data_IF_930813174517
#
_entry.id   IF_930813174517
#
_cell.length_a   1.000
_cell.length_b   1.000
_cell.length_c   1.000
_cell.angle_alpha   90.00
_cell.angle_beta   90.00
_cell.angle_gamma   90.00
#
_symmetry.space_group_name_H-M   'P 1'
#
loop_
_entity.id
_entity.type
_entity.pdbx_description
1 polymer ?
#
# COMPACT_ATOMS: atom_id res chain seq x y z
N UNK A 1 -23.69 -7.86 15.69
CA UNK A 1 -24.07 -9.27 16.43
C UNK A 1 -25.51 -9.55 16.08
N UNK A 2 -26.39 -8.64 16.31
CA UNK A 2 -28.04 -9.19 15.90
C UNK A 2 -28.21 -9.60 14.65
N UNK A 3 -27.47 -8.67 13.61
CA UNK A 3 -27.90 -9.22 12.30
C UNK A 3 -26.91 -10.20 11.67
N UNK A 4 -25.87 -10.78 12.13
CA UNK A 4 -25.15 -11.59 11.59
C UNK A 4 -25.04 -13.44 12.16
N UNK A 5 -25.10 -12.81 13.43
CA UNK A 5 -25.15 -13.75 14.35
C UNK A 5 -26.98 -14.38 14.48
N UNK A 6 -27.96 -13.56 15.11
CA UNK A 6 -29.30 -13.91 15.19
C UNK A 6 -29.89 -13.59 14.50
N UNK A 7 -29.76 -13.60 12.88
CA UNK A 7 -30.71 -12.93 11.93
C UNK A 7 -31.54 -12.02 12.18
N UNK A 8 -31.67 -11.32 12.81
CA UNK A 8 -32.40 -10.49 13.09
C UNK A 8 -32.78 -9.26 11.79
N UNK A 9 -33.78 -8.93 11.48
CA UNK A 9 -34.02 -8.05 10.72
C UNK A 9 -33.89 -6.43 10.79
N UNK A 10 -32.43 -5.83 10.18
CA UNK A 10 -32.43 -4.55 10.73
C UNK A 10 -32.59 -3.44 9.75
N UNK A 11 -32.89 -2.18 10.01
CA UNK A 11 -33.06 -1.26 8.74
C UNK A 11 -31.36 -0.77 8.60
N UNK A 12 -30.72 -0.67 9.72
CA UNK A 12 -29.14 0.10 9.38
C UNK A 12 -28.89 -0.45 8.38
N UNK A 13 -28.00 -0.04 7.74
CA UNK A 13 -26.94 -0.34 6.66
C UNK A 13 -25.24 -0.22 7.22
N UNK A 14 -25.54 -1.68 7.73
CA UNK A 14 -24.23 -1.83 8.16
C UNK A 14 -22.86 -1.72 7.42
N UNK A 15 -22.93 -1.68 6.37
CA UNK A 15 -21.91 -1.00 5.10
C UNK A 15 -20.77 0.11 5.31
N UNK A 16 -21.87 0.63 5.92
CA UNK A 16 -21.37 2.76 6.31
C UNK A 16 -20.76 2.57 8.28
N UNK A 17 -20.51 1.25 8.57
CA UNK A 17 -20.25 1.58 10.55
C UNK A 17 -18.69 1.97 10.57
N UNK A 18 -17.81 1.71 9.57
CA UNK A 18 -16.81 1.94 9.32
C UNK A 18 -16.51 3.03 9.12
N UNK A 19 -17.25 3.92 7.86
CA UNK A 19 -17.32 4.97 7.25
C UNK A 19 -17.86 6.14 8.85
N UNK A 20 -18.90 6.01 8.92
CA UNK A 20 -19.29 6.33 10.16
C UNK A 20 -18.36 6.76 11.47
N UNK A 21 -17.61 5.20 11.63
CA UNK A 21 -16.95 5.15 12.95
C UNK A 21 -15.60 6.49 12.97
N UNK A 22 -15.04 6.84 11.74
CA UNK A 22 -14.53 7.22 11.39
C UNK A 22 -14.45 9.05 11.56
N UNK A 23 -16.05 8.90 10.83
CA UNK A 23 -16.77 10.44 11.18
C UNK A 23 -16.65 10.88 12.29
N UNK A 24 -17.39 9.84 13.48
CA UNK A 24 -17.52 10.27 14.90
C UNK A 24 -15.94 10.44 15.40
N UNK A 25 -15.21 9.72 15.18
CA UNK A 25 -13.73 9.66 15.47
C UNK A 25 -12.88 11.50 15.69
N UNK A 26 -13.35 12.00 13.91
CA UNK A 26 -13.12 12.88 13.96
C UNK A 26 -13.71 14.22 14.37
N UNK A 27 -14.56 13.84 14.86
CA UNK A 27 -15.82 15.27 14.86
C UNK A 27 -15.56 15.24 16.72
N UNK A 28 -14.89 14.24 17.64
CA UNK A 28 -15.24 13.89 18.98
C UNK A 28 -13.35 14.07 19.13
N UNK A 29 -12.68 13.62 18.41
CA UNK A 29 -11.49 13.92 18.22
C UNK A 29 -10.76 13.10 19.41
N UNK A 30 -11.23 11.73 19.47
CA UNK A 30 -10.97 10.52 19.88
C UNK A 30 -10.68 9.67 18.56
N UNK A 31 -9.76 9.54 18.62
CA UNK A 31 -9.46 8.27 17.47
C UNK A 31 -9.38 6.91 17.66
N UNK A 32 -9.51 6.15 16.72
CA UNK A 32 -9.99 4.98 16.28
C UNK A 32 -9.00 3.98 16.87
N UNK A 33 -9.40 3.33 18.13
CA UNK A 33 -7.87 2.35 18.20
C UNK A 33 -7.91 1.57 17.30
N UNK A 34 -7.06 1.09 16.96
CA UNK A 34 -6.27 -0.31 15.62
C UNK A 34 -7.08 -1.31 15.90
N UNK A 35 -7.24 -1.91 17.31
CA UNK A 35 -7.81 -3.06 17.64
C UNK A 35 -8.99 -3.01 17.87
N UNK A 36 -9.86 -1.71 17.67
CA UNK A 36 -11.11 -1.33 17.89
C UNK A 36 -12.09 -2.83 17.32
N UNK A 37 -12.79 -3.45 17.50
CA UNK A 37 -13.46 -4.46 17.04
C UNK A 37 -14.39 -3.68 16.19
N UNK A 38 -14.45 -4.73 14.83
CA UNK A 38 -15.19 -4.21 13.69
C UNK A 38 -14.64 -2.86 12.44
N UNK A 39 -14.57 -2.11 13.57
CA UNK A 39 -13.99 -0.76 12.48
C UNK A 39 -12.83 -0.45 12.68
N UNK A 40 -11.78 -0.88 13.59
CA UNK A 40 -10.25 -0.84 14.25
C UNK A 40 -9.79 -1.43 12.37
N UNK A 41 -8.33 -0.47 12.31
CA UNK A 41 -7.66 -0.79 11.14
C UNK A 41 -6.82 -2.25 11.20
N UNK A 42 -6.90 -3.00 12.45
CA UNK A 42 -6.61 -4.39 12.48
C UNK A 42 -7.69 -5.09 12.63
N UNK A 43 -8.79 -4.92 12.11
CA UNK A 43 -9.63 -5.58 12.56
C UNK A 43 -10.05 -7.24 11.76
N UNK A 44 -9.77 -6.64 10.27
CA UNK A 44 -9.83 -7.83 9.42
C UNK A 44 -8.16 -7.99 8.75
N UNK A 45 -6.93 -7.83 9.37
CA UNK A 45 -5.73 -8.38 8.86
C UNK A 45 -5.18 -9.33 9.84
N UNK A 46 -4.77 -10.02 8.71
CA UNK A 46 -4.16 -11.61 8.85
C UNK A 46 -2.88 -11.44 8.28
N UNK A 47 -1.73 -11.97 9.48
CA UNK A 47 -0.37 -11.60 9.29
C UNK A 47 -0.20 -12.83 9.64
N UNK A 48 -0.39 -13.79 10.71
CA UNK A 48 0.18 -15.21 10.89
C UNK A 48 -0.46 -16.00 10.15
N UNK A 49 0.67 -16.33 9.50
CA UNK A 49 0.98 -17.91 8.81
C UNK A 49 -0.76 -18.92 8.38
N UNK A 50 -0.79 -19.33 9.81
CA UNK A 50 -1.78 -19.82 10.23
C UNK A 50 -3.39 -18.85 10.04
N UNK A 51 -3.44 -17.89 10.50
CA UNK A 51 -5.02 -17.28 10.38
C UNK A 51 -4.80 -16.99 8.25
N UNK A 52 -3.91 -16.76 7.99
CA UNK A 52 -3.80 -16.32 6.51
C UNK A 52 -4.18 -17.67 5.40
N UNK A 53 -3.92 -18.63 6.13
CA UNK A 53 -3.96 -19.99 5.56
C UNK A 53 -5.43 -20.20 5.61
N UNK A 54 -5.95 -20.37 7.21
CA UNK A 54 -6.83 -20.55 7.49
C UNK A 54 -8.40 -19.50 6.77
N UNK A 55 -8.23 -18.57 6.23
CA UNK A 55 -8.97 -17.53 5.69
C UNK A 55 -8.93 -17.70 4.45
N UNK A 56 -7.70 -18.09 3.82
CA UNK A 56 -7.95 -18.32 2.34
C UNK A 56 -8.37 -20.02 1.68
N UNK A 57 -8.28 -20.43 3.37
CA UNK A 57 -9.09 -22.55 2.83
C UNK A 57 -10.53 -21.75 3.20
N UNK A 58 -10.94 -21.21 4.60
CA UNK A 58 -12.49 -20.71 3.90
C UNK A 58 -12.65 -19.64 4.72
N UNK A 59 -12.62 -18.13 4.90
CA UNK A 59 -12.77 -17.10 5.35
C UNK A 59 -13.20 -17.41 6.80
N UNK A 60 -14.36 -17.91 7.35
CA UNK A 60 -15.28 -18.25 8.15
C UNK A 60 -14.82 -19.04 9.78
N UNK A 61 -13.43 -18.79 9.09
CA UNK A 61 -12.41 -19.90 10.05
C UNK A 61 -12.10 -18.58 11.27
N UNK A 62 -11.80 -17.55 10.70
CA UNK A 62 -11.18 -16.28 11.35
C UNK A 62 -12.08 -15.54 11.22
N UNK A 63 -13.23 -14.95 10.42
CA UNK A 63 -13.84 -13.82 10.05
C UNK A 63 -15.39 -14.41 10.34
N UNK A 64 -16.00 -14.35 11.59
CA UNK A 64 -17.37 -14.67 11.80
C UNK A 64 -18.12 -13.95 10.85
N UNK A 65 -17.78 -12.66 10.36
CA UNK A 65 -18.32 -11.70 10.13
C UNK A 65 -17.56 -11.02 8.84
N UNK A 66 -18.28 -11.40 7.72
CA UNK A 66 -17.22 -10.93 6.78
C UNK A 66 -16.92 -9.24 6.43
N UNK A 67 -15.96 -9.05 6.42
CA UNK A 67 -15.27 -7.52 5.93
C UNK A 67 -16.58 -6.52 5.42
N UNK A 68 -17.16 -7.10 4.00
CA UNK A 68 -17.78 -6.22 3.65
C UNK A 68 -19.09 -5.57 4.15
N UNK A 69 -19.87 -6.60 5.16
CA UNK A 69 -21.18 -6.64 6.07
C UNK A 69 -20.75 -5.08 6.65
N UNK A 70 -19.66 -4.40 6.94
CA UNK A 70 -19.07 -3.24 7.73
C UNK A 70 -18.57 -2.20 6.90
N UNK A 71 -18.38 -2.44 5.69
CA UNK A 71 -17.93 -1.38 5.02
C UNK A 71 -16.19 -1.84 5.14
N UNK A 72 -15.58 -2.80 5.57
CA UNK A 72 -14.45 -3.30 5.62
C UNK A 72 -13.94 -4.15 4.32
N UNK A 73 -12.44 -4.34 3.57
CA UNK A 73 -11.89 -5.36 3.08
C UNK A 73 -11.16 -5.93 4.00
N UNK A 74 -10.81 -7.59 3.75
CA UNK A 74 -9.90 -8.11 4.47
C UNK A 74 -8.59 -7.87 3.92
N UNK A 75 -7.40 -7.77 4.56
CA UNK A 75 -6.22 -7.71 4.11
C UNK A 75 -5.21 -8.57 4.67
N UNK A 76 -4.51 -9.22 3.83
CA UNK A 76 -3.46 -10.09 4.25
C UNK A 76 -1.76 -9.22 4.24
N UNK A 77 -1.31 -9.62 5.30
CA UNK A 77 -0.42 -8.60 5.30
C UNK A 77 0.95 -9.33 5.64
N UNK A 78 1.87 -9.29 5.28
CA UNK A 78 3.69 -10.17 5.08
C UNK A 78 4.47 -9.22 6.01
N UNK A 79 4.02 -9.68 7.53
CA UNK A 79 5.46 -8.86 8.31
C UNK A 79 5.85 -10.20 9.26
N UNK A 80 6.30 -9.98 10.09
CA UNK A 80 6.98 -10.63 11.26
C UNK A 80 6.97 -11.82 11.42
N UNK A 81 4.85 -12.09 11.58
CA UNK A 81 4.33 -13.36 11.69
C UNK A 81 4.16 -14.11 10.68
N UNK A 82 3.94 -13.56 8.80
CA UNK A 82 3.87 -13.95 7.91
C UNK A 82 4.47 -15.25 7.85
N UNK A 83 3.84 -16.37 7.87
CA UNK A 83 4.44 -18.04 7.20
C UNK A 83 4.81 -17.71 5.53
N UNK A 84 5.73 -18.34 5.15
CA UNK A 84 6.11 -18.60 4.23
C UNK A 84 5.22 -18.78 2.94
N UNK A 85 3.73 -19.52 3.31
CA UNK A 85 2.51 -19.71 2.59
C UNK A 85 2.28 -18.13 2.26
N UNK A 86 2.27 -17.43 3.34
CA UNK A 86 1.23 -15.79 2.90
C UNK A 86 2.55 -15.20 2.14
N UNK A 87 3.94 -15.13 1.79
CA UNK A 87 4.89 -14.55 0.99
C UNK A 87 4.55 -15.07 0.11
N UNK A 88 4.54 -16.56 -0.07
CA UNK A 88 4.48 -17.12 -1.39
C UNK A 88 3.20 -16.36 -1.92
N UNK A 89 2.11 -16.61 -1.26
CA UNK A 89 1.06 -16.04 -1.93
C UNK A 89 0.89 -14.70 -2.67
N UNK A 90 1.29 -13.76 -1.80
CA UNK A 90 1.59 -12.20 -2.14
C UNK A 90 2.80 -12.14 -3.38
N UNK A 91 4.03 -12.88 -3.66
CA UNK A 91 4.85 -13.13 -4.60
C UNK A 91 4.16 -13.26 -6.10
N UNK A 92 2.66 -14.90 -5.79
CA UNK A 92 2.36 -14.99 -6.70
C UNK A 92 1.57 -14.03 -7.39
N UNK A 93 0.72 -13.27 -6.22
CA UNK A 93 -0.15 -12.33 -6.89
C UNK A 93 0.94 -10.86 -7.70
N UNK A 94 1.94 -11.28 -7.37
CA UNK A 94 2.93 -9.85 -8.02
C UNK A 94 3.19 -10.87 -9.61
N UNK A 95 3.12 -11.71 -9.82
CA UNK A 95 3.38 -12.22 -10.75
C UNK A 95 4.98 -13.59 -10.85
N UNK A 96 5.50 -13.10 -9.11
CA UNK A 96 7.14 -13.79 -8.96
C UNK A 96 6.93 -15.15 -8.53
N UNK A 97 7.48 -16.04 -9.11
CA UNK A 97 7.10 -17.55 -8.65
C UNK A 97 8.76 -18.41 -8.08
N UNK A 98 9.40 -17.97 -7.03
CA UNK A 98 10.68 -18.14 -6.47
C UNK A 98 10.44 -20.03 -6.40
N UNK A 99 11.66 -20.77 -6.66
CA UNK A 99 11.59 -22.03 -6.20
C UNK A 99 11.62 -22.10 -4.73
N UNK A 100 11.94 -23.40 -4.72
CA UNK A 100 12.08 -24.03 -2.94
C UNK A 100 13.16 -22.92 -1.95
N UNK A 101 13.95 -23.09 -2.59
CA UNK A 101 15.33 -22.28 -1.84
C UNK A 101 14.82 -20.84 -1.98
N UNK A 102 14.94 -20.42 -3.33
CA UNK A 102 14.55 -18.97 -3.24
C UNK A 102 13.28 -18.07 -2.39
N UNK A 103 12.67 -18.98 -2.00
CA UNK A 103 11.19 -19.12 -1.42
C UNK A 103 11.79 -18.52 0.18
N UNK A 104 12.42 -19.82 0.67
CA UNK A 104 12.94 -19.91 2.29
C UNK A 104 13.92 -18.50 2.51
N UNK A 105 15.10 -18.11 1.28
CA UNK A 105 15.54 -16.85 1.48
C UNK A 105 14.83 -15.92 1.74
N UNK A 106 13.96 -15.62 0.84
CA UNK A 106 13.10 -14.39 0.71
C UNK A 106 12.86 -14.64 2.61
N UNK A 107 11.79 -15.50 2.75
CA UNK A 107 11.46 -15.19 4.05
C UNK A 107 12.22 -15.14 5.15
N UNK A 108 13.71 -15.50 4.89
CA UNK A 108 14.57 -15.56 5.94
C UNK A 108 14.87 -13.73 5.91
N UNK A 109 15.17 -13.52 5.07
CA UNK A 109 15.33 -11.99 4.66
C UNK A 109 13.94 -11.02 5.33
N UNK A 110 12.60 -11.43 4.67
CA UNK A 110 11.39 -10.49 5.19
C UNK A 110 11.29 -10.65 6.80
N UNK A 111 11.61 -12.15 7.44
CA UNK A 111 11.50 -12.26 9.00
C UNK A 111 12.80 -11.18 9.38
N UNK A 112 14.24 -10.95 9.02
CA UNK A 112 15.14 -10.27 9.85
C UNK A 112 14.76 -8.83 9.91
N UNK A 113 14.28 -8.42 8.68
CA UNK A 113 13.50 -7.09 8.77
C UNK A 113 12.40 -6.54 9.84
N UNK A 114 11.05 -7.51 9.83
CA UNK A 114 10.71 -7.81 10.59
C UNK A 114 11.14 -7.56 12.05
N UNK A 115 11.87 -8.65 12.96
CA UNK A 115 12.77 -8.49 13.53
C UNK A 115 13.21 -7.45 14.36
N UNK A 116 13.83 -6.49 13.39
CA UNK A 116 14.36 -5.27 13.15
C UNK A 116 13.19 -4.51 13.44
N UNK A 117 12.19 -4.28 13.55
CA UNK A 117 10.82 -3.82 13.95
C UNK A 117 10.42 -2.84 12.80
N UNK A 118 11.15 -3.08 11.67
CA UNK A 118 10.62 -2.82 10.26
C UNK A 118 9.43 -3.25 9.80
N UNK A 119 7.97 -3.13 9.21
CA UNK A 119 6.98 -3.03 8.73
C UNK A 119 7.25 -3.45 7.06
N UNK A 120 7.32 -4.65 6.59
CA UNK A 120 7.90 -4.89 5.14
C UNK A 120 6.12 -4.45 4.34
N UNK A 121 6.44 -3.54 3.44
CA UNK A 121 5.36 -3.49 2.50
C UNK A 121 5.64 -4.20 1.35
N UNK A 122 4.59 -4.17 0.47
CA UNK A 122 4.59 -4.95 -0.80
C UNK A 122 5.55 -4.49 -1.62
N UNK A 123 6.49 -3.29 -1.67
CA UNK A 123 7.44 -2.44 -2.32
C UNK A 123 9.13 -3.49 -2.07
N UNK A 124 8.61 -3.46 -0.45
CA UNK A 124 10.06 -4.27 0.06
C UNK A 124 10.45 -5.64 -0.75
N UNK A 125 9.02 -6.39 -0.40
CA UNK A 125 8.89 -8.41 -0.26
C UNK A 125 9.04 -8.06 -1.76
N UNK A 126 9.16 -7.06 -2.86
CA UNK A 126 9.38 -7.08 -4.40
C UNK A 126 10.87 -6.80 -4.59
N UNK A 127 11.24 -5.94 -3.72
CA UNK A 127 12.68 -5.78 -3.55
C UNK A 127 13.60 -6.35 -3.57
N UNK A 128 12.91 -7.58 -2.39
CA UNK A 128 13.82 -8.59 -1.65
C UNK A 128 13.68 -10.16 -2.88
N UNK A 129 12.63 -10.18 -3.13
CA UNK A 129 12.66 -11.27 -3.91
C UNK A 129 13.12 -10.92 -5.77
N UNK A 130 13.10 -9.94 -6.14
CA UNK A 130 14.22 -9.15 -7.12
C UNK A 130 15.58 -9.86 -6.96
N UNK A 131 16.41 -9.30 -5.80
CA UNK A 131 17.25 -9.27 -5.40
C UNK A 131 17.68 -11.09 -5.20
N UNK A 132 16.77 -11.94 -4.46
CA UNK A 132 16.85 -13.00 -4.45
C UNK A 132 17.49 -14.32 -5.58
N UNK A 133 16.21 -14.07 -6.73
CA UNK A 133 15.58 -14.16 -7.94
C UNK A 133 17.12 -14.03 -8.64
N UNK A 134 17.59 -12.93 -8.59
CA UNK A 134 18.33 -12.57 -9.18
C UNK A 134 17.88 -11.53 -10.95
N UNK A 135 16.58 -11.46 -10.78
CA UNK A 135 16.14 -10.10 -11.47
C UNK A 135 16.66 -9.02 -11.59
N UNK A 136 16.13 -8.11 -12.63
CA UNK A 136 16.75 -7.07 -13.03
C UNK A 136 15.98 -5.68 -11.61
N UNK A 137 16.38 -4.78 -11.74
CA UNK A 137 15.62 -4.03 -11.06
C UNK A 137 14.79 -3.08 -11.18
N UNK A 138 13.15 -3.82 -12.09
CA UNK A 138 12.98 -2.86 -12.92
C UNK A 138 12.12 -1.85 -12.07
N UNK A 139 12.32 -0.72 -13.01
CA UNK A 139 11.87 0.47 -12.09
C UNK A 139 11.35 1.53 -13.71
N UNK A 140 9.84 1.09 -13.77
CA UNK A 140 9.15 1.72 -15.31
C UNK A 140 8.86 3.33 -14.87
N UNK A 141 8.59 3.43 -13.66
CA UNK A 141 8.20 4.86 -13.58
C UNK A 141 9.64 5.33 -12.34
N UNK A 142 10.25 6.68 -12.82
CA UNK A 142 11.44 6.88 -12.73
C UNK A 142 11.36 8.75 -12.16
N UNK A 143 11.58 9.08 -11.34
CA UNK A 143 11.42 11.01 -10.88
C UNK A 143 12.67 11.15 -11.67
N UNK A 144 12.89 11.95 -12.61
CA UNK A 144 13.87 13.13 -13.08
C UNK A 144 13.96 14.65 -12.05
N UNK A 145 13.17 14.83 -12.10
CA UNK A 145 12.25 16.36 -11.80
C UNK A 145 11.11 16.65 -10.80
N UNK A 146 11.39 17.52 -9.57
CA UNK A 146 10.00 18.08 -9.02
C UNK A 146 10.16 19.33 -8.60
N UNK A 147 9.14 20.30 -9.18
CA UNK A 147 9.05 21.79 -8.46
C UNK A 147 8.02 21.32 -7.50
N UNK A 148 7.54 22.50 -6.50
CA UNK A 148 6.59 23.11 -5.86
C UNK A 148 6.50 24.50 -5.74
N UNK A 149 5.77 24.99 -5.77
CA UNK A 149 5.80 26.60 -5.90
C UNK A 149 4.38 26.23 -4.50
N UNK A 150 4.50 27.21 -3.27
CA UNK A 150 3.98 26.36 -2.51
C UNK A 150 3.73 28.06 -1.65
N UNK A 151 2.82 28.76 -1.06
CA UNK A 151 3.00 30.16 0.21
C UNK A 151 1.85 30.42 0.34
N UNK A 152 1.62 31.84 1.73
CA UNK A 152 0.43 32.42 1.90
C UNK A 152 -0.29 32.52 0.19
N UNK A 153 -1.07 33.08 -0.19
CA UNK A 153 -2.15 33.69 -1.69
C UNK A 153 -1.54 33.05 -2.75
N UNK A 154 -1.05 32.08 -2.62
CA UNK A 154 -0.62 31.32 -3.79
C UNK A 154 -1.06 29.86 -3.19
N UNK A 155 -2.12 29.75 -5.10
CA UNK A 155 -2.26 28.46 -5.45
C UNK A 155 -1.47 27.35 -5.35
N UNK A 156 -1.13 26.73 -4.40
CA UNK A 156 -0.51 25.21 -4.87
C UNK A 156 -0.49 24.96 -5.87
N UNK A 157 0.97 24.69 -6.12
CA UNK A 157 0.96 24.24 -7.87
C UNK A 157 2.57 23.36 -7.58
N UNK A 158 2.55 22.02 -8.97
CA UNK A 158 3.59 21.37 -8.68
C UNK A 158 3.78 21.13 -10.12
N UNK A 159 5.18 20.77 -10.50
CA UNK A 159 5.66 20.30 -11.93
C UNK A 159 6.26 18.86 -12.14
N UNK A 160 5.97 18.38 -12.04
CA UNK A 160 7.18 16.69 -12.73
C UNK A 160 7.58 15.80 -13.91
N UNK A 161 8.71 15.97 -13.68
CA UNK A 161 8.94 15.39 -14.88
C UNK A 161 9.68 13.42 -14.56
N UNK A 162 8.62 12.65 -15.61
CA UNK A 162 8.90 11.45 -15.30
C UNK A 162 9.33 10.32 -15.83
N UNK A 163 10.66 9.82 -16.33
CA UNK A 163 10.78 8.51 -17.19
C UNK A 163 9.83 7.69 -16.41
N UNK A 164 9.29 7.05 -17.97
CA UNK A 164 8.12 6.06 -18.13
C UNK A 164 8.81 4.94 -18.82
N UNK A 165 9.75 4.33 -18.43
CA UNK A 165 10.31 3.29 -19.80
C UNK A 165 10.69 4.12 -20.82
N UNK A 166 11.58 5.05 -20.63
CA UNK A 166 12.38 5.71 -21.47
C UNK A 166 12.20 6.83 -21.74
N UNK A 167 10.46 7.10 -21.72
CA UNK A 167 9.53 8.23 -22.19
C UNK A 167 9.21 9.05 -21.24
N UNK A 168 9.75 10.28 -21.84
CA UNK A 168 9.78 11.69 -20.14
C UNK A 168 8.67 11.88 -20.85
N UNK A 169 7.80 12.33 -19.89
CA UNK A 169 6.69 12.66 -19.36
C UNK A 169 6.69 13.87 -18.32
N UNK A 170 6.26 15.12 -18.55
CA UNK A 170 6.13 16.43 -17.86
C UNK A 170 4.72 17.18 -17.79
N UNK A 171 4.74 17.12 -16.58
CA UNK A 171 3.09 17.65 -16.26
C UNK A 171 3.19 18.36 -14.96
N UNK A 172 2.13 19.58 -15.12
CA UNK A 172 1.75 20.21 -13.50
C UNK A 172 0.81 20.28 -13.16
N UNK A 173 0.22 20.32 -12.00
CA UNK A 173 -0.70 20.12 -11.64
C UNK A 173 -1.10 21.26 -10.08
N UNK A 174 -2.07 21.85 -9.70
CA UNK A 174 -2.46 22.09 -8.82
C UNK A 174 -3.36 21.31 -7.51
N UNK A 175 -2.91 21.93 -6.55
CA UNK A 175 -3.53 21.12 -4.95
C UNK A 175 -4.12 22.39 -4.21
N UNK A 176 -4.30 21.77 -3.22
CA UNK A 176 -4.65 22.27 -1.84
C UNK A 176 -3.47 22.31 -0.75
N UNK A 177 -2.87 21.91 -0.94
CA UNK A 177 -1.28 21.64 -0.61
C UNK A 177 -0.21 21.28 -1.19
N UNK A 178 0.90 21.26 -0.94
CA UNK A 178 2.23 21.19 -1.92
C UNK A 178 2.01 19.99 -1.92
N UNK A 179 1.87 18.39 -1.28
CA UNK A 179 1.83 17.80 -1.48
C UNK A 179 1.14 16.85 -2.13
N UNK A 180 -0.13 17.57 -1.60
CA UNK A 180 -1.58 17.47 -2.89
C UNK A 180 -1.40 17.51 -4.56
N UNK A 181 -0.69 18.53 -4.83
CA UNK A 181 -0.13 19.53 -6.11
C UNK A 181 0.80 18.48 -6.82
N UNK A 182 1.75 18.11 -6.02
CA UNK A 182 3.08 17.40 -6.46
C UNK A 182 2.14 15.72 -6.38
N UNK A 183 1.32 15.47 -5.73
CA UNK A 183 0.72 13.74 -6.18
C UNK A 183 -0.63 14.05 -7.07
N UNK A 184 -1.18 15.03 -7.49
CA UNK A 184 -1.90 14.97 -8.82
C UNK A 184 -0.92 15.58 -9.67
N UNK A 185 0.20 16.02 -9.98
CA UNK A 185 0.71 15.90 -11.21
C UNK A 185 1.33 14.66 -11.62
N UNK A 186 1.88 14.06 -10.40
CA UNK A 186 2.41 12.21 -10.47
C UNK A 186 1.06 11.45 -10.78
N UNK A 187 0.05 11.81 -10.62
CA UNK A 187 -1.15 10.96 -10.90
C UNK A 187 -1.70 11.34 -12.46
N UNK A 188 -1.32 12.77 -12.93
CA UNK A 188 -1.95 13.09 -14.33
C UNK A 188 -0.82 12.77 -14.94
N UNK A 189 0.27 12.63 -14.87
CA UNK A 189 1.46 12.12 -15.81
C UNK A 189 1.73 10.36 -16.46
N UNK A 190 1.08 9.80 -14.88
CA UNK A 190 0.81 8.55 -15.00
C UNK A 190 -0.70 7.80 -15.50
N UNK A 191 -1.63 8.31 -15.08
CA UNK A 191 -2.95 7.95 -15.37
C UNK A 191 -3.35 7.74 -16.90
N UNK A 192 -2.78 9.06 -17.74
CA UNK A 192 -2.55 8.93 -19.55
C UNK A 192 -2.27 7.59 -19.75
N UNK A 193 -1.83 7.05 -19.06
CA UNK A 193 -1.07 5.69 -19.19
C UNK A 193 -1.64 4.46 -18.46
N UNK A 194 -1.81 4.27 -17.59
CA UNK A 194 -2.28 3.25 -16.53
C UNK A 194 -3.14 4.10 -15.22
N UNK A 195 -4.80 3.80 -15.28
CA UNK A 195 -5.14 3.63 -14.31
C UNK A 195 -5.07 3.32 -12.90
N UNK A 196 -5.12 4.28 -11.69
CA UNK A 196 -4.60 3.71 -10.49
C UNK A 196 -5.20 4.71 -9.52
N UNK A 197 -5.85 4.17 -8.08
CA UNK A 197 -6.28 4.81 -7.41
C UNK A 197 -5.54 4.74 -6.00
N UNK A 198 -5.47 5.57 -5.28
CA UNK A 198 -4.72 6.17 -4.00
C UNK A 198 -6.12 5.72 -2.79
N UNK A 199 -6.05 4.01 -2.33
CA UNK A 199 -6.97 3.88 -1.64
C UNK A 199 -6.66 4.23 0.27
N UNK A 200 -5.07 4.73 0.40
CA UNK A 200 -5.08 4.89 1.51
C UNK A 200 -3.61 6.07 1.64
N UNK A 201 -3.98 7.33 2.81
CA UNK A 201 -2.17 7.67 2.36
C UNK A 201 -2.38 8.10 4.13
N UNK A 202 -1.17 7.76 5.00
CA UNK A 202 -0.82 8.40 6.33
C UNK A 202 0.44 8.83 6.31
N UNK A 203 0.96 9.25 7.26
CA UNK A 203 1.73 10.44 7.81
C UNK A 203 2.57 9.90 8.72
N UNK A 204 3.56 9.81 8.99
CA UNK A 204 4.35 9.56 10.44
C UNK A 204 5.49 10.38 10.79
N UNK A 205 5.58 11.21 11.46
CA UNK A 205 6.89 11.55 12.19
C UNK A 205 7.45 10.47 12.62
N UNK A 206 8.95 10.31 12.23
CA UNK A 206 9.67 9.20 13.28
C UNK A 206 10.76 10.22 14.11
N UNK A 207 11.29 11.14 13.97
CA UNK A 207 12.19 11.87 14.88
C UNK A 207 11.34 12.94 15.29
N UNK A 208 11.43 13.89 16.23
CA UNK A 208 11.60 15.34 16.53
C UNK A 208 11.76 16.56 16.00
N UNK A 209 11.04 17.61 16.39
CA UNK A 209 11.92 18.85 15.64
C UNK A 209 11.51 19.15 14.43
N UNK A 210 12.15 20.50 13.74
CA UNK A 210 11.75 21.14 12.54
C UNK A 210 12.17 20.10 11.39
N UNK A 211 13.30 19.23 12.03
CA UNK A 211 13.83 18.39 10.83
C UNK A 211 13.55 17.31 10.51
N UNK A 212 12.38 16.75 11.33
CA UNK A 212 11.63 15.25 11.85
C UNK A 212 11.99 14.52 10.53
N UNK A 213 12.52 13.22 10.07
CA UNK A 213 12.24 12.86 9.35
C UNK A 213 11.02 11.95 8.88
N UNK A 214 9.78 11.79 8.45
CA UNK A 214 8.92 11.95 7.87
C UNK A 214 8.49 10.11 7.09
N UNK A 215 7.97 9.49 7.59
CA UNK A 215 7.25 7.98 6.63
C UNK A 215 6.07 8.42 6.63
N UNK A 216 5.97 8.40 5.21
CA UNK A 216 4.87 8.47 4.47
C UNK A 216 4.50 7.19 4.09
N UNK A 217 3.27 6.39 3.97
CA UNK A 217 2.33 4.94 3.54
C UNK A 217 1.80 5.62 2.55
N UNK A 218 1.79 4.88 1.74
CA UNK A 218 0.60 4.71 0.69
C UNK A 218 -0.21 3.78 0.42
N UNK A 219 -1.18 3.58 0.09
CA UNK A 219 -1.73 2.18 -0.37
C UNK A 219 -2.61 2.71 -1.62
N UNK A 220 -2.13 1.45 -2.92
CA UNK A 220 -2.27 2.28 -4.44
C UNK A 220 -3.21 0.65 -4.34
N UNK A 221 -4.45 0.93 -5.67
CA UNK A 221 -4.93 0.19 -6.40
C UNK A 221 -5.00 0.30 -7.68
N UNK A 222 -4.80 -1.30 -9.11
CA UNK A 222 -4.56 -1.06 -10.22
C UNK A 222 -5.43 -2.67 -10.29
N UNK A 223 -7.07 -1.92 -11.05
CA UNK A 223 -7.96 -3.14 -11.19
C UNK A 223 -8.11 -4.02 -9.74
N UNK A 224 -8.27 -5.22 -10.12
CA UNK A 224 -8.16 -6.14 -8.12
C UNK A 224 -7.04 -6.04 -7.87
N UNK A 225 -5.67 -5.51 -8.09
CA UNK A 225 -4.18 -5.79 -7.56
C UNK A 225 -4.07 -4.60 -6.39
N UNK A 226 -3.42 -4.57 -5.26
CA UNK A 226 -3.51 -4.12 -4.42
C UNK A 226 -1.65 -3.59 -4.00
N UNK A 227 -0.87 -2.68 -4.11
CA UNK A 227 0.27 -2.05 -3.30
C UNK A 227 0.78 -1.74 -2.30
N UNK A 228 1.31 -1.76 -1.76
CA UNK A 228 2.01 -1.27 -0.18
C UNK A 228 3.08 -0.48 -0.06
N UNK A 229 3.14 1.28 -0.09
CA UNK A 229 4.61 1.41 -0.27
C UNK A 229 5.19 2.25 1.01
N UNK A 230 6.26 2.73 1.14
CA UNK A 230 6.39 3.55 2.17
C UNK A 230 7.85 4.26 1.77
N UNK A 231 8.04 6.12 1.95
CA UNK A 231 8.74 7.15 1.19
C UNK A 231 9.31 7.39 2.77
N UNK A 232 10.43 7.77 3.02
CA UNK A 232 11.26 8.38 4.06
C UNK A 232 11.93 9.24 3.40
N UNK A 233 12.02 10.57 4.48
CA UNK A 233 12.50 11.80 3.62
C UNK A 233 12.37 12.91 5.08
N UNK A 234 13.43 13.85 5.09
CA UNK A 234 12.86 14.71 5.58
C UNK A 234 12.21 16.26 5.19
N UNK A 235 11.73 15.45 4.12
CA UNK A 235 11.04 16.29 2.86
C UNK A 235 9.30 15.84 2.91
N UNK A 236 8.53 16.10 3.08
CA UNK A 236 7.18 15.27 3.53
C UNK A 236 6.74 14.92 2.28
N UNK A 237 6.67 16.14 1.20
CA UNK A 237 6.55 16.25 -0.21
C UNK A 237 7.17 15.23 -1.27
N UNK A 238 8.60 15.03 -0.95
CA UNK A 238 9.41 14.12 -1.00
C UNK A 238 9.40 13.17 -0.77
N UNK A 239 8.75 12.04 0.30
CA UNK A 239 8.51 11.10 1.47
C UNK A 239 7.25 10.82 0.10
N UNK A 240 6.23 11.41 0.60
CA UNK A 240 4.81 10.97 -0.61
C UNK A 240 5.07 10.85 -1.90
N UNK A 241 6.00 11.48 -2.38
CA UNK A 241 5.85 10.96 -3.79
C UNK A 241 7.10 9.56 -4.35
N UNK A 242 8.11 9.40 -3.21
CA UNK A 242 8.94 8.32 -3.05
C UNK A 242 7.87 7.20 -2.89
N UNK A 243 6.90 7.19 -1.83
CA UNK A 243 6.28 6.28 -1.18
C UNK A 243 4.94 5.97 -2.83
N UNK A 244 4.50 6.98 -3.20
CA UNK A 244 3.65 6.75 -4.59
C UNK A 244 3.93 6.26 -5.82
N UNK A 245 5.57 6.89 -6.56
CA UNK A 245 6.04 6.28 -6.96
C UNK A 245 6.73 4.73 -7.05
N UNK A 246 7.04 3.97 -5.59
CA UNK A 246 7.36 2.64 -5.34
C UNK A 246 6.08 1.71 -5.52
N UNK A 247 4.98 2.48 -4.99
CA UNK A 247 3.77 1.54 -4.87
C UNK A 247 3.16 1.78 -6.63
N UNK A 248 3.22 2.56 -7.19
CA UNK A 248 3.03 2.25 -8.64
C UNK A 248 3.94 2.03 -9.58
N UNK A 249 5.11 1.72 -9.31
CA UNK A 249 6.30 0.40 -9.75
C UNK A 249 6.07 -1.18 -10.12
N UNK A 250 5.64 -1.36 -8.45
CA UNK A 250 4.85 -2.87 -8.26
C UNK A 250 3.85 -2.77 -8.77
N UNK A 251 2.85 -1.98 -9.03
CA UNK A 251 1.66 -2.74 -9.83
C UNK A 251 1.89 -2.61 -11.38
N UNK A 252 3.06 -1.65 -12.14
CA UNK A 252 3.17 -1.48 -13.63
C UNK A 252 4.05 -2.48 -13.73
N UNK A 253 4.03 -3.48 -12.66
CA UNK A 253 5.32 -5.04 -13.53
C UNK A 253 4.80 -5.89 -13.21
N UNK A 254 4.55 -6.72 -14.75
CA UNK A 254 3.99 -7.73 -15.31
C UNK A 254 5.13 -8.68 -15.47
N UNK A 255 5.30 -9.59 -14.14
CA UNK A 255 7.00 -10.39 -14.06
C UNK A 255 6.22 -11.47 -15.01
N UNK A 256 4.78 -11.80 -15.43
CA UNK A 256 4.56 -12.98 -16.55
C UNK A 256 5.03 -13.08 -17.50
N UNK A 257 4.59 -11.48 -18.01
CA UNK A 257 5.15 -10.89 -19.48
C UNK A 257 6.41 -10.71 -19.59
N UNK A 258 7.37 -10.28 -18.62
CA UNK A 258 8.63 -10.43 -18.44
C UNK A 258 9.81 -11.85 -18.86
N UNK A 259 8.98 -12.61 -18.28
CA UNK A 259 9.58 -14.64 -18.53
C UNK A 259 9.68 -14.77 -20.02
N UNK A 260 8.26 -14.24 -20.61
CA UNK A 260 7.90 -14.92 -22.03
C UNK A 260 9.25 -14.17 -22.84
N UNK A 261 9.84 -12.76 -22.73
CA UNK A 261 10.81 -11.95 -23.57
C UNK A 261 12.09 -13.00 -23.23
N UNK A 262 12.34 -13.17 -21.96
CA UNK A 262 13.50 -14.19 -22.04
C UNK A 262 14.03 -15.74 -23.24
N UNK A 263 12.76 -15.90 -23.66
CA UNK A 263 12.43 -17.36 -23.95
C UNK A 263 12.36 -17.38 -25.63
N UNK A 264 12.37 -16.32 -26.10
CA UNK A 264 12.14 -16.13 -27.78
C UNK A 264 13.66 -15.42 -27.64
#
# INVERSE_FOLDING_TARGET
ALKAVYKVKLSIKTEFLYDTSLLVARLTDFPLQPNKAIVGDNAFVHESGMHTHGVLANPLTYEPIPPELVGRTRRLVSGKHAGSRGIKASLDEMGLHPNDEQLKEIFLRVKTLGDKGKKVTDADLQAIAEAVMGLPKTRPIKLEELTVVTGDRVTPTASVRLNLNGNILTEAATGVGPVDAAMNAVKQAVLAVEPMQLENYSVKAITGGTDAVTEVAVQLRKGDRRATAVGVNEDIVIASIEAMLSGMNVLMIDYNKLQLTEVS
#
